data_IF_504127957459
#
_entry.id   IF_504127957459
#
_cell.length_a   1.000
_cell.length_b   1.000
_cell.length_c   1.000
_cell.angle_alpha   90.00
_cell.angle_beta   90.00
_cell.angle_gamma   90.00
#
_symmetry.space_group_name_H-M   'P 1'
#
loop_
_entity.id
_entity.type
_entity.pdbx_description
1 polymer ?
#
# COMPACT_ATOMS: atom_id res chain seq x y z
N UNK A 1 -10.41 -8.41 65.96
CA UNK A 1 -9.56 -7.90 64.72
C UNK A 1 -9.00 -6.81 64.12
N UNK A 2 -8.16 -6.50 64.22
CA UNK A 2 -7.20 -5.06 64.28
C UNK A 2 -7.11 -5.28 62.72
N UNK A 3 -7.87 -4.50 62.24
CA UNK A 3 -7.85 -3.80 60.47
C UNK A 3 -6.64 -2.87 60.24
N UNK A 4 -5.74 -3.88 60.02
CA UNK A 4 -3.93 -2.82 59.79
C UNK A 4 -4.64 -2.18 58.13
N UNK A 5 -5.02 -1.23 58.11
CA UNK A 5 -6.08 -0.42 56.80
C UNK A 5 -4.23 -0.17 56.53
N UNK A 6 -3.62 -0.29 55.13
CA UNK A 6 -2.69 -0.09 54.80
C UNK A 6 -2.83 1.58 54.63
N UNK A 7 -1.51 2.09 55.70
CA UNK A 7 -1.05 3.56 56.00
C UNK A 7 -0.91 4.38 54.70
N UNK A 8 -0.99 3.98 53.48
CA UNK A 8 -1.03 4.97 52.21
C UNK A 8 -1.83 3.52 50.89
N UNK A 9 -2.68 3.99 50.91
CA UNK A 9 -3.60 2.85 49.59
C UNK A 9 -2.88 2.73 48.00
N UNK A 10 -2.14 4.09 48.34
CA UNK A 10 -1.89 4.39 46.50
C UNK A 10 -0.24 4.72 46.82
N UNK A 11 0.35 3.97 47.64
CA UNK A 11 1.53 3.86 47.63
C UNK A 11 2.17 2.45 47.34
N UNK A 12 3.01 2.62 46.04
CA UNK A 12 3.82 1.66 45.30
C UNK A 12 5.58 1.73 45.28
N UNK A 13 6.56 1.30 44.78
CA UNK A 13 7.59 1.75 44.20
C UNK A 13 7.81 0.65 42.84
N UNK A 14 8.70 1.28 42.23
CA UNK A 14 8.57 1.27 40.40
C UNK A 14 10.30 1.18 40.24
N UNK A 15 10.74 -0.08 40.25
CA UNK A 15 12.22 -0.01 40.05
C UNK A 15 12.45 -0.29 38.23
N UNK A 16 13.59 0.03 37.48
CA UNK A 16 13.99 0.14 36.52
C UNK A 16 15.40 -0.97 36.29
N UNK A 17 15.09 -1.83 35.57
CA UNK A 17 16.61 -2.32 35.19
C UNK A 17 17.43 -1.66 34.16
N UNK A 18 18.37 -1.21 34.68
CA UNK A 18 19.52 -0.83 33.39
C UNK A 18 20.02 -2.02 32.40
N UNK A 19 19.67 -3.05 32.54
CA UNK A 19 20.34 -4.00 31.40
C UNK A 19 19.25 -4.08 30.76
N UNK A 20 17.74 -3.93 30.55
CA UNK A 20 16.57 -3.64 29.57
C UNK A 20 16.44 -2.49 28.73
N UNK A 21 16.81 -2.34 27.31
CA UNK A 21 16.86 -1.25 27.19
C UNK A 21 15.39 -0.42 27.18
N UNK A 22 13.78 -0.97 27.09
CA UNK A 22 13.30 -0.28 27.46
C UNK A 22 12.60 0.11 28.95
N UNK A 23 13.76 -0.45 29.78
CA UNK A 23 13.32 0.63 31.01
C UNK A 23 14.20 1.47 31.31
N UNK A 24 15.26 1.37 30.65
CA UNK A 24 16.65 2.65 30.57
C UNK A 24 15.61 3.79 29.49
N UNK A 25 15.08 3.50 28.38
CA UNK A 25 14.07 4.30 27.84
C UNK A 25 13.36 5.31 28.06
N UNK A 26 12.32 4.35 29.30
CA UNK A 26 11.19 4.50 30.11
C UNK A 26 11.65 5.49 31.15
N UNK A 27 12.86 5.53 31.88
CA UNK A 27 13.64 5.98 32.67
C UNK A 27 14.03 7.53 31.96
N UNK A 28 14.71 7.58 31.09
CA UNK A 28 14.86 8.94 30.41
C UNK A 28 13.30 9.74 29.97
N UNK A 29 12.58 9.17 29.71
CA UNK A 29 11.56 9.78 29.33
C UNK A 29 10.57 10.23 30.74
N UNK A 30 10.47 9.47 32.03
CA UNK A 30 9.91 9.79 33.22
C UNK A 30 10.61 10.89 33.82
N UNK A 31 12.29 10.71 33.78
CA UNK A 31 13.03 11.95 34.06
C UNK A 31 13.14 13.25 33.37
N UNK A 32 12.69 13.07 31.86
CA UNK A 32 12.76 14.77 31.34
C UNK A 32 11.21 15.48 31.60
N UNK A 33 10.40 14.81 32.28
CA UNK A 33 9.07 15.00 32.83
C UNK A 33 8.47 15.34 34.16
N UNK A 34 8.12 16.92 34.36
CA UNK A 34 7.74 17.24 36.24
C UNK A 34 6.81 16.69 36.82
N UNK A 35 5.61 15.76 36.40
CA UNK A 35 5.08 15.44 36.89
C UNK A 35 4.98 13.65 36.26
N UNK A 36 5.43 13.18 37.12
CA UNK A 36 5.56 11.40 36.80
C UNK A 36 4.48 10.75 36.92
N UNK A 37 3.64 10.79 38.15
CA UNK A 37 2.65 10.31 38.42
C UNK A 37 1.17 10.48 37.42
N UNK A 38 1.14 11.30 37.18
CA UNK A 38 0.39 11.85 36.69
C UNK A 38 0.86 11.23 34.93
N UNK A 39 1.55 11.23 34.45
CA UNK A 39 2.37 10.37 33.17
C UNK A 39 2.08 9.28 33.31
N UNK A 40 2.63 8.36 34.42
CA UNK A 40 1.92 6.80 34.87
C UNK A 40 0.88 6.84 34.19
N UNK A 41 0.11 7.26 35.82
CA UNK A 41 -1.60 6.94 35.43
C UNK A 41 -2.19 7.28 34.06
N UNK A 42 -1.92 8.95 33.38
CA UNK A 42 -2.75 8.32 32.28
C UNK A 42 -2.13 7.33 31.04
N UNK A 43 -0.58 7.28 31.09
CA UNK A 43 -0.58 5.92 30.09
C UNK A 43 -1.21 4.66 30.31
N UNK A 44 -1.03 4.20 32.13
CA UNK A 44 -1.76 3.38 32.59
C UNK A 44 -3.27 3.38 32.42
N UNK A 45 -4.23 4.42 32.28
CA UNK A 45 -5.65 4.35 32.13
C UNK A 45 -5.63 3.87 30.24
N UNK A 46 -4.97 4.47 29.88
CA UNK A 46 -4.86 4.94 28.02
C UNK A 46 -4.69 3.17 27.85
N UNK A 47 -4.02 2.62 28.23
CA UNK A 47 -3.48 1.11 28.29
C UNK A 47 -4.45 -0.01 28.54
N UNK A 48 -5.14 0.05 29.77
CA UNK A 48 -5.98 -0.77 30.38
C UNK A 48 -7.16 -0.57 29.74
N UNK A 49 -7.60 0.90 29.56
CA UNK A 49 -9.50 1.53 29.37
C UNK A 49 -9.36 1.76 27.65
N UNK A 50 -8.24 2.14 26.96
CA UNK A 50 -7.91 1.90 25.80
C UNK A 50 -7.50 0.72 25.12
N UNK A 51 -8.91 0.14 25.26
CA UNK A 51 -8.45 -1.49 24.83
C UNK A 51 -8.08 -1.55 23.09
N UNK A 52 -6.72 -2.06 23.34
CA UNK A 52 -5.83 -1.81 21.84
C UNK A 52 -5.55 -0.51 21.55
N UNK A 53 -4.49 0.19 21.97
CA UNK A 53 -3.89 1.31 20.86
C UNK A 53 -2.72 0.32 20.26
N UNK A 54 -3.14 -0.65 19.80
CA UNK A 54 -2.82 -1.37 18.28
C UNK A 54 -3.93 -0.74 17.31
N UNK A 55 -4.45 0.17 17.65
CA UNK A 55 -5.03 1.55 16.63
C UNK A 55 -3.73 2.52 15.97
N UNK A 56 -2.49 1.98 15.62
CA UNK A 56 -2.53 2.33 14.67
C UNK A 56 -3.61 2.67 13.40
N UNK A 57 -3.94 3.88 13.33
CA UNK A 57 -4.93 4.47 12.58
C UNK A 57 -5.70 3.44 11.76
N UNK A 58 -6.99 2.68 12.44
CA UNK A 58 -7.63 1.64 11.53
C UNK A 58 -8.47 2.59 10.92
N UNK A 59 -7.60 2.68 9.58
CA UNK A 59 -7.89 2.86 8.25
C UNK A 59 -8.95 2.34 7.68
N UNK A 60 -10.06 2.74 7.93
CA UNK A 60 -11.45 2.57 7.15
C UNK A 60 -10.88 1.84 5.86
N UNK A 61 -11.06 0.42 5.94
CA UNK A 61 -10.72 -0.25 4.58
C UNK A 61 -11.82 0.20 3.73
N UNK A 62 -12.85 0.78 3.88
CA UNK A 62 -13.98 1.11 2.82
C UNK A 62 -13.28 2.77 2.50
N UNK A 63 -12.63 3.33 2.73
CA UNK A 63 -12.14 5.20 3.10
C UNK A 63 -11.32 4.98 2.39
N UNK A 64 -10.23 4.09 2.30
CA UNK A 64 -9.04 3.54 1.80
C UNK A 64 -9.28 2.97 0.19
N UNK A 65 -10.56 2.06 0.37
CA UNK A 65 -11.26 1.77 -1.34
C UNK A 65 -11.41 2.48 -1.82
N UNK A 66 -12.22 3.91 -1.33
CA UNK A 66 -12.76 4.95 -2.23
C UNK A 66 -11.81 5.67 -2.64
N UNK A 67 -10.67 6.08 -1.78
CA UNK A 67 -9.39 6.64 -2.02
C UNK A 67 -8.42 6.21 -3.07
N UNK A 68 -8.32 4.90 -3.38
CA UNK A 68 -7.64 4.05 -4.62
C UNK A 68 -8.11 3.96 -5.31
N UNK A 69 -9.48 4.14 -5.22
CA UNK A 69 -10.86 3.90 -6.73
C UNK A 69 -10.84 5.72 -7.47
N UNK A 70 -10.42 6.29 -7.05
CA UNK A 70 -10.13 7.72 -7.08
C UNK A 70 -9.09 7.84 -7.42
N UNK A 71 -7.61 8.11 -7.28
CA UNK A 71 -6.52 8.24 -7.55
C UNK A 71 -6.41 7.31 -9.04
N UNK A 72 -6.99 5.76 -8.69
CA UNK A 72 -6.91 5.05 -10.04
C UNK A 72 -7.82 5.48 -11.05
N UNK A 73 -8.84 6.26 -10.96
CA UNK A 73 -9.66 7.30 -11.78
C UNK A 73 -8.99 8.43 -12.68
N UNK A 74 -8.17 9.29 -11.68
CA UNK A 74 -7.60 10.34 -11.71
C UNK A 74 -6.00 10.10 -13.05
N UNK A 75 -5.40 9.15 -12.40
CA UNK A 75 -4.59 8.02 -13.04
C UNK A 75 -5.16 7.88 -15.16
N UNK A 76 -6.23 7.25 -14.83
CA UNK A 76 -6.45 6.79 -16.20
C UNK A 76 -6.72 7.96 -16.98
N UNK A 77 -7.51 8.67 -16.48
CA UNK A 77 -8.04 9.86 -16.69
C UNK A 77 -6.59 10.75 -17.69
N UNK A 78 -5.87 11.28 -16.52
CA UNK A 78 -4.47 11.74 -17.23
C UNK A 78 -3.95 10.57 -18.12
N UNK A 79 -3.91 9.26 -17.75
CA UNK A 79 -3.19 8.49 -18.95
C UNK A 79 -3.84 8.33 -20.01
N UNK A 80 -5.03 8.48 -20.16
CA UNK A 80 -6.06 9.02 -21.46
C UNK A 80 -5.66 10.02 -22.20
N UNK A 81 -5.88 11.10 -21.16
CA UNK A 81 -5.77 12.53 -21.90
C UNK A 81 -4.19 12.67 -22.67
N UNK A 82 -3.17 11.89 -21.84
CA UNK A 82 -1.78 11.71 -22.69
C UNK A 82 -1.71 11.24 -23.73
N UNK A 83 -2.81 9.97 -23.81
CA UNK A 83 -2.82 9.71 -25.30
C UNK A 83 -3.67 10.12 -26.07
N UNK A 84 -4.46 10.81 -25.94
CA UNK A 84 -5.13 11.83 -26.81
C UNK A 84 -4.49 13.14 -27.69
N UNK A 85 -4.02 13.55 -26.49
CA UNK A 85 -2.91 14.48 -26.78
C UNK A 85 -1.68 14.68 -27.52
N UNK A 86 -1.24 12.62 -27.60
CA UNK A 86 -0.16 12.77 -28.20
C UNK A 86 -1.06 12.03 -29.96
N UNK A 87 -2.08 11.93 -29.89
CA UNK A 87 -2.73 11.32 -31.02
C UNK A 87 -3.08 12.24 -32.05
N UNK A 88 -3.17 13.75 -30.89
CA UNK A 88 -3.30 15.06 -31.81
C UNK A 88 -1.89 16.23 -32.45
N UNK A 89 -0.93 15.71 -31.52
CA UNK A 89 0.75 16.02 -32.25
C UNK A 89 1.12 15.30 -33.13
N UNK A 90 -0.09 14.08 -33.30
CA UNK A 90 0.61 13.00 -34.67
C UNK A 90 -0.19 13.46 -36.04
N UNK A 91 -1.23 14.46 -35.83
CA UNK A 91 -2.27 14.55 -37.37
C UNK A 91 -1.50 16.16 -37.54
N UNK A 92 -0.31 16.64 -36.99
CA UNK A 92 0.24 18.27 -37.61
C UNK A 92 1.86 17.54 -38.52
N UNK A 93 2.01 16.72 -38.02
CA UNK A 93 3.48 16.72 -39.04
C UNK A 93 3.89 15.42 -39.95
N UNK A 94 2.49 15.28 -40.93
CA UNK A 94 2.66 14.81 -42.16
C UNK A 94 1.34 14.83 -42.96
N UNK A 95 1.51 16.69 -43.46
CA UNK A 95 1.67 16.88 -44.81
C UNK A 95 2.49 17.22 -45.68
N UNK A 96 2.84 16.72 -46.22
CA UNK A 96 4.02 16.38 -47.30
C UNK A 96 4.53 15.05 -47.47
N UNK A 97 4.28 14.18 -48.74
CA UNK A 97 4.19 14.07 -49.58
C UNK A 97 2.74 12.59 -50.16
N UNK A 98 3.05 12.39 -50.79
CA UNK A 98 2.71 11.68 -52.07
C UNK A 98 2.45 9.76 -51.87
N UNK A 99 1.18 9.09 -52.19
CA UNK A 99 0.30 9.19 -52.94
C UNK A 99 -0.82 8.09 -52.54
N UNK A 100 -2.08 8.34 -53.07
CA UNK A 100 -3.13 7.39 -53.47
C UNK A 100 -2.52 6.11 -53.38
N UNK A 101 -2.98 5.26 -52.78
CA UNK A 101 -3.60 3.71 -53.17
C UNK A 101 -4.14 3.04 -51.88
N UNK A 102 -5.60 2.38 -52.18
CA UNK A 102 -6.04 1.61 -51.51
C UNK A 102 -6.35 1.22 -49.97
N UNK A 103 -7.61 0.86 -49.49
CA UNK A 103 -8.62 0.35 -49.05
C UNK A 103 -8.21 -0.66 -48.49
N UNK A 104 -8.49 -0.87 -46.65
CA UNK A 104 -9.31 -2.22 -46.50
C UNK A 104 -8.41 -3.46 -46.98
N UNK A 105 -7.30 -3.94 -46.15
CA UNK A 105 -7.64 -5.14 -46.13
C UNK A 105 -7.04 -5.75 -44.79
N UNK A 106 -7.69 -6.54 -44.01
CA UNK A 106 -7.60 -7.64 -42.71
C UNK A 106 -6.33 -7.95 -43.09
N UNK A 107 -5.33 -7.90 -41.99
CA UNK A 107 -4.17 -8.38 -42.27
C UNK A 107 -4.04 -10.12 -41.75
N UNK A 108 -4.04 -10.24 -43.10
CA UNK A 108 -4.23 -11.74 -43.28
C UNK A 108 -2.75 -12.09 -42.94
N UNK A 109 -2.88 -12.46 -41.87
CA UNK A 109 -1.47 -13.35 -41.38
C UNK A 109 -0.73 -14.34 -42.29
N UNK A 110 -0.02 -13.95 -43.19
CA UNK A 110 0.41 -14.78 -43.99
C UNK A 110 1.83 -15.38 -43.27
N UNK A 111 1.09 -16.28 -42.73
CA UNK A 111 1.98 -17.40 -42.07
C UNK A 111 3.23 -18.03 -43.71
N UNK A 112 4.34 -17.53 -43.29
CA UNK A 112 5.16 -18.27 -44.05
C UNK A 112 5.03 -19.78 -44.55
N UNK A 113 5.49 -20.11 -45.52
CA UNK A 113 5.25 -21.62 -45.91
C UNK A 113 6.07 -22.73 -44.72
N UNK A 114 7.21 -22.13 -44.38
CA UNK A 114 7.92 -22.57 -43.36
C UNK A 114 7.62 -22.56 -41.81
N UNK A 115 6.68 -21.33 -41.68
CA UNK A 115 6.21 -21.42 -40.34
C UNK A 115 4.94 -22.25 -39.97
N UNK A 116 4.33 -22.51 -41.21
CA UNK A 116 2.75 -23.25 -41.32
C UNK A 116 3.54 -24.71 -40.90
N UNK A 117 4.43 -25.28 -41.62
CA UNK A 117 5.58 -26.74 -41.76
C UNK A 117 5.44 -26.59 -40.24
N UNK A 118 6.54 -25.81 -40.25
CA UNK A 118 6.65 -26.00 -38.43
C UNK A 118 5.83 -26.34 -37.17
N UNK A 119 4.65 -25.46 -37.73
CA UNK A 119 3.51 -25.70 -36.43
C UNK A 119 3.10 -26.89 -36.47
N UNK A 120 2.83 -27.45 -37.87
CA UNK A 120 1.98 -28.85 -38.54
C UNK A 120 2.89 -29.93 -37.95
N UNK A 121 4.50 -30.03 -38.07
CA UNK A 121 4.90 -31.11 -37.73
C UNK A 121 5.34 -31.13 -35.95
N UNK A 122 5.16 -29.97 -35.06
CA UNK A 122 4.86 -29.88 -33.67
C UNK A 122 3.77 -30.42 -33.02
N UNK A 123 2.56 -30.34 -34.01
CA UNK A 123 1.13 -30.46 -33.75
C UNK A 123 0.90 -31.87 -33.95
N UNK A 124 2.17 -32.75 -34.71
CA UNK A 124 1.42 -34.22 -35.14
C UNK A 124 2.37 -35.04 -34.03
N UNK A 125 3.45 -34.33 -33.29
CA UNK A 125 4.07 -35.02 -32.75
C UNK A 125 4.12 -35.41 -31.35
N UNK A 126 2.29 -34.87 -30.93
CA UNK A 126 1.38 -35.06 -29.67
C UNK A 126 0.46 -36.02 -30.14
N UNK A 127 -0.02 -36.41 -31.35
CA UNK A 127 -1.03 -37.32 -32.05
C UNK A 127 -0.90 -38.97 -31.52
N UNK A 128 0.67 -39.18 -32.04
CA UNK A 128 1.12 -40.75 -32.26
C UNK A 128 1.76 -40.70 -30.92
N UNK A 129 1.09 -40.54 -29.62
CA UNK A 129 1.52 -40.98 -28.28
C UNK A 129 0.43 -41.80 -27.73
#
# INVERSE_FOLDING_TARGET
MINVEKKNPYKFTLGFDKTKPTHVCAAEILNSVRDKADLIASAVVAHIDGGSTEKGAVLNQEALQIMMLELVKQEVEKAMQNYFSKQENVQVEEETEEDVIEKQKISEFVLAPEVAKSVRDAMSAFRNR
#
